data_IF_461480183857
#
_entry.id   IF_461480183857
#
_cell.length_a   1.000
_cell.length_b   1.000
_cell.length_c   1.000
_cell.angle_alpha   90.00
_cell.angle_beta   90.00
_cell.angle_gamma   90.00
#
_symmetry.space_group_name_H-M   'P 1'
#
loop_
_entity.id
_entity.type
_entity.pdbx_description
1 polymer ?
#
# COMPACT_ATOMS: atom_id res chain seq x y z
N UNK A 1 20.55 15.83 -41.07
CA UNK A 1 20.93 15.56 -39.43
C UNK A 1 22.25 15.71 -38.90
N UNK A 2 22.82 14.33 -38.95
CA UNK A 2 24.00 14.10 -38.45
C UNK A 2 25.49 15.00 -38.56
N UNK A 3 25.53 16.12 -38.95
CA UNK A 3 26.77 17.10 -39.06
C UNK A 3 27.44 17.24 -37.46
N UNK A 4 28.37 16.96 -37.30
CA UNK A 4 29.21 17.35 -35.92
C UNK A 4 29.07 18.87 -35.68
N UNK A 5 29.12 19.26 -34.49
CA UNK A 5 28.97 18.84 -33.19
C UNK A 5 26.82 18.40 -33.37
N UNK A 6 26.53 17.14 -32.63
CA UNK A 6 25.52 16.83 -32.81
C UNK A 6 24.40 17.42 -31.66
N UNK A 7 23.55 18.01 -32.53
CA UNK A 7 22.30 19.34 -30.55
C UNK A 7 21.99 18.55 -30.52
N UNK A 8 20.75 18.97 -29.96
CA UNK A 8 19.24 18.75 -29.27
C UNK A 8 18.52 17.53 -30.51
N UNK A 9 18.46 18.23 -31.48
CA UNK A 9 17.72 17.67 -32.73
C UNK A 9 18.52 16.12 -33.13
N UNK A 10 19.48 15.82 -32.78
CA UNK A 10 19.79 14.65 -32.79
C UNK A 10 19.65 13.62 -31.98
N UNK A 11 19.53 14.60 -30.49
CA UNK A 11 19.23 13.91 -29.22
C UNK A 11 17.74 13.42 -29.46
N UNK A 12 17.22 14.46 -29.63
CA UNK A 12 15.12 14.17 -29.96
C UNK A 12 15.48 12.81 -31.06
N UNK A 13 16.03 13.28 -31.63
CA UNK A 13 16.07 11.73 -33.07
C UNK A 13 16.45 10.62 -32.36
N UNK A 14 17.54 10.72 -31.41
CA UNK A 14 17.82 8.82 -30.58
C UNK A 14 16.04 8.67 -30.04
N UNK A 15 15.85 9.48 -28.83
CA UNK A 15 14.99 9.42 -28.12
C UNK A 15 13.61 9.17 -28.87
N UNK A 16 12.75 9.40 -30.13
CA UNK A 16 12.09 8.79 -30.91
C UNK A 16 12.35 7.25 -31.48
N UNK A 17 13.40 7.31 -32.26
CA UNK A 17 14.46 6.22 -32.54
C UNK A 17 13.88 5.33 -31.84
N UNK A 18 14.05 5.41 -30.23
CA UNK A 18 13.91 4.07 -28.93
C UNK A 18 12.51 3.78 -28.87
N UNK A 19 11.72 4.75 -29.12
CA UNK A 19 10.49 4.31 -29.27
C UNK A 19 10.02 3.83 -30.13
N UNK A 20 10.32 4.22 -31.71
CA UNK A 20 9.73 2.98 -32.00
C UNK A 20 10.31 2.05 -32.80
N UNK A 21 11.53 1.91 -32.00
CA UNK A 21 12.38 0.52 -32.30
C UNK A 21 11.61 -0.21 -30.43
N UNK A 22 11.43 0.60 -29.81
CA UNK A 22 10.35 -0.10 -28.31
C UNK A 22 9.15 -0.82 -28.69
N UNK A 23 8.77 0.26 -29.52
CA UNK A 23 6.66 0.06 -30.30
C UNK A 23 7.15 -1.22 -30.94
N UNK A 24 8.37 -1.64 -31.91
CA UNK A 24 8.44 -2.27 -32.78
C UNK A 24 8.89 -3.94 -31.53
N UNK A 25 9.51 -3.80 -30.99
CA UNK A 25 9.47 -4.69 -29.88
C UNK A 25 8.37 -5.47 -29.25
N UNK A 26 7.73 -4.43 -28.76
CA UNK A 26 6.33 -4.58 -27.97
C UNK A 26 5.18 -5.80 -28.93
N UNK A 27 5.62 -5.23 -30.52
CA UNK A 27 4.07 -5.95 -31.31
C UNK A 27 4.95 -7.30 -31.43
N UNK A 28 6.19 -7.46 -31.57
CA UNK A 28 7.25 -8.71 -32.24
C UNK A 28 7.16 -9.43 -31.00
N UNK A 29 7.64 -8.99 -29.58
CA UNK A 29 7.78 -10.16 -28.79
C UNK A 29 7.02 -9.68 -27.46
N UNK A 30 6.08 -9.28 -27.16
CA UNK A 30 5.18 -8.67 -26.27
C UNK A 30 5.87 -7.71 -25.39
N UNK A 31 5.31 -7.93 -24.23
CA UNK A 31 5.56 -6.73 -22.83
C UNK A 31 6.77 -7.78 -22.07
N UNK A 32 7.80 -6.42 -21.77
CA UNK A 32 9.28 -7.23 -20.80
C UNK A 32 8.67 -8.07 -19.92
N UNK A 33 9.04 -9.18 -19.58
CA UNK A 33 9.16 -10.06 -18.76
C UNK A 33 10.48 -10.28 -17.76
N UNK A 34 10.44 -9.19 -16.78
CA UNK A 34 11.18 -9.20 -15.22
C UNK A 34 12.13 -10.18 -14.50
N UNK A 35 10.72 -11.06 -14.29
CA UNK A 35 11.27 -12.42 -14.47
C UNK A 35 12.65 -13.11 -14.95
N UNK A 36 13.18 -12.59 -15.89
CA UNK A 36 14.33 -13.39 -16.77
C UNK A 36 15.54 -12.68 -16.04
N UNK A 37 15.12 -11.54 -14.78
CA UNK A 37 16.40 -11.10 -14.16
C UNK A 37 16.02 -11.41 -12.53
N UNK A 38 15.52 -12.63 -13.00
CA UNK A 38 15.90 -12.79 -11.53
C UNK A 38 17.48 -13.78 -11.04
N UNK A 39 17.56 -13.47 -9.72
CA UNK A 39 18.83 -14.32 -9.16
C UNK A 39 19.29 -15.58 -9.91
N UNK A 40 20.36 -15.50 -10.26
CA UNK A 40 21.51 -14.44 -10.67
C UNK A 40 21.67 -13.69 -12.26
N UNK A 41 20.86 -13.90 -12.57
CA UNK A 41 20.30 -13.24 -13.82
C UNK A 41 20.51 -11.77 -13.79
N UNK A 42 20.20 -10.98 -12.59
CA UNK A 42 20.08 -9.73 -12.19
C UNK A 42 21.48 -9.11 -12.07
N UNK A 43 22.15 -10.04 -11.04
CA UNK A 43 23.98 -9.47 -10.94
C UNK A 43 24.83 -9.94 -12.39
N UNK A 44 24.14 -10.56 -13.33
CA UNK A 44 24.95 -10.82 -14.56
C UNK A 44 24.78 -9.03 -15.35
N UNK A 45 23.94 -9.37 -15.47
CA UNK A 45 23.13 -8.27 -16.05
C UNK A 45 23.65 -6.98 -15.75
N UNK A 46 23.76 -6.63 -14.24
CA UNK A 46 24.18 -5.26 -13.55
C UNK A 46 25.91 -5.01 -14.05
N UNK A 47 26.53 -6.86 -14.31
CA UNK A 47 28.03 -6.43 -13.98
C UNK A 47 28.07 -5.72 -15.17
N UNK A 48 27.35 -6.71 -16.62
CA UNK A 48 27.52 -6.14 -17.68
C UNK A 48 27.03 -4.76 -18.27
N UNK A 49 25.98 -4.22 -17.90
CA UNK A 49 25.92 -2.84 -17.74
C UNK A 49 26.97 -2.01 -17.68
N UNK A 50 27.97 -2.35 -16.19
CA UNK A 50 28.50 -1.94 -15.70
C UNK A 50 30.13 -1.33 -16.97
N UNK A 51 30.24 -2.60 -17.01
CA UNK A 51 31.18 -3.21 -18.20
C UNK A 51 30.95 -2.44 -19.45
N UNK A 52 30.01 -2.53 -20.17
CA UNK A 52 29.52 -1.89 -21.61
C UNK A 52 29.69 -0.12 -20.88
N UNK A 53 29.51 0.70 -20.17
CA UNK A 53 29.30 1.75 -19.52
C UNK A 53 31.09 2.34 -19.67
N UNK A 54 31.80 1.47 -19.17
CA UNK A 54 33.41 1.46 -19.10
C UNK A 54 34.00 1.19 -20.17
N UNK A 55 33.46 0.43 -21.59
CA UNK A 55 34.00 0.86 -22.45
C UNK A 55 33.41 1.83 -23.57
N UNK A 56 32.03 2.54 -23.32
CA UNK A 56 31.71 3.56 -24.13
C UNK A 56 32.42 4.76 -23.47
N UNK A 57 32.97 4.72 -22.26
CA UNK A 57 33.89 5.46 -21.77
C UNK A 57 35.23 5.61 -22.79
N UNK A 58 35.85 4.63 -22.70
CA UNK A 58 36.94 4.13 -23.03
C UNK A 58 37.57 4.48 -24.58
N UNK A 59 36.27 4.31 -25.21
CA UNK A 59 35.92 4.31 -26.64
C UNK A 59 35.46 5.85 -27.09
N UNK A 60 35.21 6.88 -25.93
CA UNK A 60 34.43 7.82 -26.57
C UNK A 60 35.60 9.04 -27.71
N UNK A 61 37.19 8.43 -27.82
CA UNK A 61 37.65 9.27 -28.35
C UNK A 61 37.52 8.92 -29.86
N UNK A 62 36.84 7.84 -30.47
CA UNK A 62 37.00 6.52 -31.33
C UNK A 62 35.91 7.05 -31.66
N UNK A 63 34.50 6.97 -31.00
CA UNK A 63 33.48 6.58 -31.55
C UNK A 63 32.58 8.35 -30.91
N UNK A 64 32.07 8.95 -31.63
CA UNK A 64 31.49 10.33 -31.65
C UNK A 64 30.09 9.86 -30.63
N UNK A 65 29.43 9.08 -30.84
CA UNK A 65 27.87 9.03 -30.02
C UNK A 65 28.26 8.45 -28.18
N UNK A 66 29.42 8.01 -27.86
CA UNK A 66 29.83 7.92 -26.57
C UNK A 66 29.98 9.17 -26.16
N UNK A 67 30.98 9.68 -26.88
CA UNK A 67 31.10 11.42 -26.30
C UNK A 67 30.05 11.75 -26.39
N UNK A 68 28.91 12.23 -27.41
CA UNK A 68 27.84 12.66 -27.19
C UNK A 68 26.64 12.70 -25.52
N UNK A 69 27.12 11.23 -25.36
CA UNK A 69 26.52 10.59 -23.95
C UNK A 69 26.93 11.26 -22.96
N UNK A 70 27.94 11.97 -22.77
CA UNK A 70 28.37 13.20 -21.59
C UNK A 70 28.03 14.58 -21.78
N UNK A 71 26.93 14.81 -23.08
CA UNK A 71 26.59 16.26 -23.58
C UNK A 71 24.98 16.43 -22.46
N UNK A 72 24.75 17.55 -22.53
CA UNK A 72 23.36 18.15 -22.41
C UNK A 72 22.50 17.79 -23.12
N UNK A 73 23.14 17.70 -24.62
CA UNK A 73 21.98 17.76 -25.84
C UNK A 73 21.97 16.13 -26.02
N UNK A 74 22.47 15.42 -25.05
CA UNK A 74 21.75 13.96 -25.08
C UNK A 74 20.76 13.86 -23.86
N UNK A 75 21.09 14.76 -23.02
CA UNK A 75 20.65 14.00 -21.69
C UNK A 75 19.20 14.47 -21.97
N UNK A 76 19.52 15.89 -21.81
CA UNK A 76 17.84 16.74 -22.05
C UNK A 76 17.09 15.80 -23.11
N UNK A 77 16.77 15.51 -23.78
CA UNK A 77 15.73 14.99 -24.82
C UNK A 77 15.59 13.76 -23.50
N UNK A 78 16.68 12.67 -23.45
CA UNK A 78 16.04 11.89 -22.55
C UNK A 78 14.93 12.26 -21.80
N UNK A 79 15.43 13.09 -20.95
CA UNK A 79 14.52 13.22 -19.75
C UNK A 79 13.15 13.90 -20.04
N UNK A 80 13.39 14.82 -20.78
CA UNK A 80 11.91 15.00 -21.88
C UNK A 80 11.25 14.04 -22.19
N UNK A 81 11.68 12.80 -22.57
CA UNK A 81 10.97 11.47 -23.05
C UNK A 81 10.13 11.10 -21.86
N UNK A 82 11.46 10.61 -21.30
CA UNK A 82 11.40 9.72 -20.26
C UNK A 82 10.03 10.74 -19.34
N UNK A 83 9.97 11.96 -19.26
CA UNK A 83 8.76 12.89 -18.00
C UNK A 83 7.30 12.36 -19.16
N UNK A 84 7.67 12.32 -20.20
CA UNK A 84 6.18 12.49 -21.25
C UNK A 84 5.53 10.84 -20.15
N UNK A 85 6.59 10.17 -20.95
CA UNK A 85 6.49 8.70 -20.21
C UNK A 85 5.90 7.99 -19.07
N UNK A 86 6.37 9.53 -18.36
CA UNK A 86 6.19 9.13 -17.02
C UNK A 86 4.49 9.65 -16.63
N UNK A 87 4.30 10.72 -17.02
CA UNK A 87 3.23 11.33 -17.25
C UNK A 87 2.01 10.48 -17.53
N UNK A 88 2.41 9.55 -18.78
CA UNK A 88 1.51 8.40 -19.23
C UNK A 88 1.13 7.72 -18.48
N UNK A 89 2.05 7.00 -17.53
CA UNK A 89 2.00 6.15 -16.67
C UNK A 89 0.86 6.55 -15.75
N UNK A 90 1.55 7.75 -15.11
CA UNK A 90 0.41 8.27 -13.69
C UNK A 90 -1.07 8.70 -14.52
N UNK A 91 -1.28 8.57 -15.40
CA UNK A 91 -2.58 9.31 -16.46
C UNK A 91 -3.22 8.08 -16.96
N UNK A 92 -2.65 6.83 -16.65
CA UNK A 92 -3.15 5.82 -17.04
C UNK A 92 -3.33 4.56 -15.90
N UNK A 93 -4.53 3.83 -16.43
CA UNK A 93 -4.68 3.19 -14.88
C UNK A 93 -3.71 1.86 -14.92
N UNK A 94 -3.08 1.79 -14.31
CA UNK A 94 -1.85 1.14 -13.83
C UNK A 94 -2.34 -0.56 -13.21
N UNK A 95 -1.91 -1.47 -13.73
CA UNK A 95 -2.37 -3.14 -13.14
C UNK A 95 -1.16 -3.57 -12.49
N UNK A 96 -1.45 -4.22 -11.59
CA UNK A 96 -0.63 -4.76 -10.52
C UNK A 96 0.02 -5.89 -10.77
N UNK A 97 1.32 -5.94 -10.58
CA UNK A 97 2.52 -7.38 -10.88
C UNK A 97 1.95 -8.09 -11.31
N UNK A 98 2.10 -8.93 -12.14
CA UNK A 98 1.40 -10.22 -12.49
C UNK A 98 0.44 -10.75 -13.29
N UNK A 99 -0.16 -9.46 -13.38
CA UNK A 99 -1.55 -9.29 -14.22
C UNK A 99 -1.23 -9.14 -15.72
N UNK A 100 -2.17 -9.56 -16.47
CA UNK A 100 -2.21 -9.29 -17.76
C UNK A 100 -2.15 -7.75 -18.16
N UNK A 101 -1.86 -7.10 -19.15
CA UNK A 101 -2.42 -5.33 -19.43
C UNK A 101 -3.50 -5.40 -20.05
N UNK A 102 -4.15 -4.95 -19.98
CA UNK A 102 -5.97 -4.42 -19.84
C UNK A 102 -6.21 -3.76 -20.91
N UNK A 103 -5.26 -3.38 -21.95
CA UNK A 103 -4.96 -2.59 -23.40
C UNK A 103 -4.01 -3.47 -24.31
N UNK A 104 -4.45 -3.27 -25.37
CA UNK A 104 -3.83 -4.02 -26.54
C UNK A 104 -2.38 -3.34 -26.81
N UNK A 105 -1.97 -1.76 -26.29
CA UNK A 105 -1.04 -1.26 -26.76
C UNK A 105 0.74 -1.80 -25.01
N UNK A 106 -0.25 -2.30 -23.83
CA UNK A 106 0.48 -2.16 -22.58
C UNK A 106 0.88 -1.05 -21.98
N UNK A 107 0.28 0.09 -22.46
CA UNK A 107 0.16 1.42 -21.96
C UNK A 107 -0.18 1.09 -19.84
N UNK A 108 -1.34 0.23 -19.86
CA UNK A 108 -1.37 -0.75 -18.70
C UNK A 108 -0.14 -1.01 -18.05
N UNK A 109 0.66 -1.38 -18.39
CA UNK A 109 1.81 -2.12 -18.05
C UNK A 109 3.31 -1.42 -17.77
N UNK A 110 3.26 -0.33 -17.95
CA UNK A 110 4.21 1.01 -18.28
C UNK A 110 5.54 0.81 -18.10
N UNK A 111 5.91 -0.37 -17.05
CA UNK A 111 6.87 -1.03 -16.51
C UNK A 111 7.64 -1.96 -17.45
N UNK A 112 6.41 -2.98 -17.99
CA UNK A 112 7.23 -3.59 -18.97
C UNK A 112 6.58 -3.35 -20.75
N UNK A 113 6.86 -2.03 -20.69
CA UNK A 113 6.46 -1.37 -22.01
C UNK A 113 7.78 -0.68 -22.84
N UNK A 114 8.00 -1.74 -23.73
CA UNK A 114 9.28 -1.48 -24.12
C UNK A 114 9.86 -0.07 -23.98
N UNK A 115 8.88 0.73 -25.36
CA UNK A 115 9.62 1.98 -25.14
C UNK A 115 10.06 2.92 -23.92
N UNK A 116 9.29 2.68 -22.84
CA UNK A 116 9.44 2.68 -21.33
C UNK A 116 10.85 2.18 -21.15
N UNK A 117 11.13 1.15 -20.94
CA UNK A 117 12.58 0.04 -20.81
C UNK A 117 13.53 0.52 -21.58
N UNK A 118 13.51 0.96 -23.10
CA UNK A 118 14.45 1.53 -23.37
C UNK A 118 14.65 2.64 -23.02
N UNK A 119 14.18 3.90 -23.07
CA UNK A 119 14.27 5.14 -22.77
C UNK A 119 14.73 5.33 -21.20
N UNK A 120 14.20 4.65 -20.81
CA UNK A 120 15.00 4.05 -19.44
C UNK A 120 16.08 3.62 -19.50
N UNK A 121 16.61 2.96 -19.88
CA UNK A 121 18.12 2.40 -20.06
C UNK A 121 18.97 3.54 -20.89
N UNK A 122 18.14 4.24 -21.88
CA UNK A 122 19.13 4.95 -22.32
C UNK A 122 19.41 6.14 -21.48
N UNK A 123 18.57 6.68 -20.65
CA UNK A 123 18.98 7.24 -19.36
C UNK A 123 19.90 7.24 -18.64
N UNK A 124 19.46 5.83 -18.04
CA UNK A 124 20.95 4.76 -17.44
C UNK A 124 21.94 4.94 -17.64
N UNK A 125 22.50 4.75 -18.86
CA UNK A 125 23.37 5.00 -19.91
C UNK A 125 24.29 6.15 -19.71
N UNK A 126 23.51 7.28 -19.90
CA UNK A 126 23.45 8.97 -19.90
C UNK A 126 23.85 9.23 -18.38
N UNK A 127 23.29 8.63 -17.50
CA UNK A 127 23.62 9.14 -15.95
C UNK A 127 25.20 8.25 -15.69
N UNK A 128 25.55 6.97 -16.26
CA UNK A 128 26.28 6.22 -15.66
C UNK A 128 27.85 7.00 -16.71
N UNK A 129 27.89 7.48 -17.99
CA UNK A 129 28.83 7.89 -18.62
C UNK A 129 29.26 9.59 -17.91
N UNK A 130 28.13 10.18 -17.51
CA UNK A 130 28.35 11.67 -17.01
C UNK A 130 29.32 11.28 -15.50
N UNK A 131 28.74 10.20 -14.53
CA UNK A 131 29.26 9.73 -13.81
C UNK A 131 30.77 9.22 -13.34
N UNK A 132 31.26 8.61 -14.41
CA UNK A 132 32.31 8.00 -14.46
C UNK A 132 33.15 9.19 -15.67
N UNK A 133 32.29 9.82 -16.20
CA UNK A 133 33.73 11.10 -16.59
C UNK A 133 33.84 12.01 -15.30
N UNK A 134 32.81 12.47 -14.39
CA UNK A 134 33.00 12.71 -13.08
C UNK A 134 34.42 12.11 -12.17
N UNK A 135 34.33 10.82 -12.13
CA UNK A 135 35.33 10.12 -11.39
C UNK A 135 36.42 10.76 -12.06
N UNK A 136 36.67 10.15 -13.70
CA UNK A 136 37.95 10.22 -14.64
C UNK A 136 38.50 11.64 -14.31
N UNK A 137 37.59 12.43 -14.31
CA UNK A 137 37.99 14.30 -14.26
C UNK A 137 37.89 14.89 -12.97
N UNK A 138 37.89 14.21 -11.49
CA UNK A 138 37.54 14.55 -10.12
C UNK A 138 38.03 16.18 -10.26
N UNK A 139 37.12 16.55 -9.26
CA UNK A 139 37.69 18.09 -9.17
C UNK A 139 36.12 18.28 -7.96
N UNK A 140 36.63 18.83 -6.66
CA UNK A 140 36.28 18.93 -5.43
C UNK A 140 34.69 19.49 -5.78
N UNK A 141 34.89 20.96 -6.51
CA UNK A 141 33.74 21.32 -7.36
C UNK A 141 32.22 20.61 -7.38
N UNK A 142 32.68 19.22 -8.23
CA UNK A 142 31.76 18.53 -8.39
C UNK A 142 31.05 17.28 -7.75
N UNK A 143 32.03 17.30 -6.77
CA UNK A 143 31.49 16.30 -5.58
C UNK A 143 29.99 16.09 -5.38
N UNK A 144 28.81 17.30 -5.21
CA UNK A 144 27.69 17.09 -5.16
C UNK A 144 26.93 16.39 -5.98
N UNK A 145 27.47 16.80 -7.66
CA UNK A 145 26.43 15.87 -8.66
C UNK A 145 27.42 14.43 -8.81
N UNK A 146 28.44 14.40 -8.51
CA UNK A 146 29.20 12.81 -8.71
C UNK A 146 27.79 12.13 -7.76
N UNK A 147 28.22 13.01 -6.23
CA UNK A 147 27.60 11.66 -5.16
C UNK A 147 26.08 11.18 -6.22
N UNK A 148 25.74 12.61 -6.72
CA UNK A 148 23.80 12.95 -7.14
C UNK A 148 24.14 11.18 -8.46
N UNK A 149 24.61 11.92 -9.03
CA UNK A 149 25.13 10.60 -10.36
C UNK A 149 25.12 9.34 -10.00
N UNK A 150 26.23 8.73 -9.08
CA UNK A 150 26.37 7.56 -8.76
C UNK A 150 24.87 7.00 -7.54
N UNK A 151 24.02 7.92 -6.96
CA UNK A 151 23.18 7.34 -6.13
C UNK A 151 22.11 7.38 -6.62
N UNK A 152 21.89 8.00 -8.19
CA UNK A 152 20.73 7.99 -9.26
C UNK A 152 21.10 6.46 -10.18
N UNK A 153 22.10 5.91 -10.39
CA UNK A 153 22.65 4.94 -11.15
C UNK A 153 22.47 3.74 -10.30
N UNK A 154 22.80 4.10 -8.67
CA UNK A 154 22.64 2.62 -8.32
C UNK A 154 20.96 2.79 -7.70
N UNK A 155 20.25 3.49 -7.37
CA UNK A 155 19.07 3.60 -6.78
C UNK A 155 18.19 3.07 -8.06
N UNK A 156 18.48 3.60 -9.46
CA UNK A 156 17.35 2.57 -10.50
C UNK A 156 18.12 1.56 -11.55
N UNK A 157 19.47 1.21 -11.02
CA UNK A 157 19.50 -0.32 -11.49
C UNK A 157 19.14 -1.20 -10.68
N UNK A 158 19.58 -1.16 -9.23
CA UNK A 158 18.97 -1.85 -7.83
C UNK A 158 18.15 -2.26 -7.74
N UNK A 159 17.00 -0.96 -8.37
CA UNK A 159 15.08 -1.14 -8.00
C UNK A 159 15.09 -1.72 -9.12
N UNK A 160 15.64 -1.88 -10.31
CA UNK A 160 14.75 -2.19 -11.16
C UNK A 160 14.98 -3.84 -11.59
N UNK A 161 16.43 -3.96 -11.43
CA UNK A 161 17.09 -5.48 -11.68
C UNK A 161 16.50 -6.36 -9.85
N UNK A 162 16.50 -5.42 -9.25
CA UNK A 162 15.99 -6.31 -7.82
C UNK A 162 14.83 -6.60 -8.11
N UNK A 163 13.97 -5.82 -8.81
CA UNK A 163 12.27 -6.05 -8.47
C UNK A 163 11.87 -7.82 -8.89
N UNK A 164 12.76 -8.32 -9.68
CA UNK A 164 12.41 -9.52 -10.02
C UNK A 164 12.74 -10.64 -8.76
N UNK A 165 13.60 -10.21 -7.67
CA UNK A 165 14.42 -10.77 -6.78
C UNK A 165 13.33 -10.59 -5.69
N UNK A 166 12.23 -9.42 -5.89
CA UNK A 166 11.31 -9.04 -4.09
C UNK A 166 10.14 -10.26 -4.83
N UNK A 167 10.28 -10.92 -3.05
CA UNK A 167 9.24 -11.83 -2.67
C UNK A 167 7.92 -11.39 -1.94
N UNK A 168 6.89 -10.97 -2.33
CA UNK A 168 5.95 -10.84 -1.30
C UNK A 168 4.80 -12.65 -1.59
N UNK A 169 4.27 -12.18 -0.10
CA UNK A 169 3.50 -13.79 0.50
C UNK A 169 2.43 -13.37 1.00
N UNK A 170 1.61 -14.06 0.98
CA UNK A 170 0.27 -13.96 1.90
C UNK A 170 0.34 -15.04 3.08
N UNK A 171 0.03 -14.26 4.28
CA UNK A 171 0.19 -15.88 5.17
C UNK A 171 -1.13 -15.65 6.41
N UNK A 172 -2.13 -16.71 6.22
CA UNK A 172 -3.27 -16.87 6.97
C UNK A 172 -2.87 -17.22 8.19
N UNK A 173 -3.35 -16.39 9.45
CA UNK A 173 -2.39 -17.10 10.63
C UNK A 173 -3.76 -17.39 11.58
N UNK A 174 -4.11 -18.51 11.81
CA UNK A 174 -5.61 -18.72 12.82
C UNK A 174 -4.86 -18.96 14.09
N UNK A 175 -5.44 -18.28 14.97
CA UNK A 175 -5.49 -17.94 16.30
C UNK A 175 -4.83 -19.33 17.19
N UNK A 176 -3.87 -19.42 17.82
CA UNK A 176 -3.64 -20.57 18.50
C UNK A 176 -2.60 -21.48 17.70
N UNK A 177 -3.07 -21.32 16.22
CA UNK A 177 -1.71 -22.41 15.32
C UNK A 177 -0.80 -21.72 14.52
N UNK A 178 0.76 -22.46 14.78
CA UNK A 178 1.72 -21.73 13.88
C UNK A 178 1.53 -21.94 12.43
N UNK A 179 1.56 -21.01 11.56
CA UNK A 179 1.78 -21.04 10.14
C UNK A 179 2.99 -20.59 9.74
N UNK A 180 3.64 -21.53 8.78
CA UNK A 180 4.68 -20.92 7.99
C UNK A 180 4.57 -21.38 6.27
N UNK A 181 3.78 -21.84 6.03
CA UNK A 181 3.18 -21.40 4.60
C UNK A 181 2.49 -19.95 3.78
N UNK A 182 3.39 -19.30 3.16
CA UNK A 182 3.17 -18.04 2.37
C UNK A 182 2.34 -18.86 1.42
N UNK A 183 1.47 -17.66 0.65
CA UNK A 183 0.63 -17.76 -0.75
C UNK A 183 0.96 -16.77 -1.56
N UNK A 184 1.74 -16.95 -2.64
CA UNK A 184 1.89 -15.77 -4.06
C UNK A 184 1.26 -15.40 -4.89
N UNK A 185 1.11 -14.40 -5.56
CA UNK A 185 -0.09 -13.87 -6.53
C UNK A 185 -0.45 -14.51 -7.23
N UNK A 186 0.24 -15.88 -7.51
CA UNK A 186 -0.13 -16.88 -8.67
C UNK A 186 -1.00 -17.99 -7.72
N UNK A 187 -1.71 -17.98 -6.02
CA UNK A 187 -1.70 -18.80 -5.79
C UNK A 187 -0.71 -20.30 -5.19
N UNK A 188 0.73 -20.06 -5.65
CA UNK A 188 1.56 -21.37 -5.30
C UNK A 188 1.99 -21.08 -3.85
N UNK A 189 1.91 -22.22 -3.27
CA UNK A 189 2.05 -22.38 -1.75
C UNK A 189 3.79 -22.04 -1.51
N UNK A 190 4.46 -21.64 -0.68
CA UNK A 190 5.72 -21.27 -0.65
C UNK A 190 6.09 -22.09 0.78
N UNK A 191 6.48 -22.90 1.34
CA UNK A 191 7.65 -22.79 2.95
C UNK A 191 8.36 -22.00 3.04
N UNK A 192 8.18 -21.13 4.46
CA UNK A 192 9.03 -20.30 4.78
C UNK A 192 9.85 -20.71 5.71
N UNK A 193 11.07 -20.17 6.00
CA UNK A 193 11.68 -20.81 7.33
C UNK A 193 11.37 -19.64 8.66
N UNK A 194 10.40 -19.35 8.30
CA UNK A 194 9.41 -19.02 9.76
C UNK A 194 8.36 -19.07 10.01
N UNK A 195 7.49 -19.05 11.12
CA UNK A 195 6.47 -19.20 11.59
C UNK A 195 5.77 -18.26 12.28
N UNK A 196 4.61 -18.20 11.69
CA UNK A 196 3.77 -16.95 12.69
C UNK A 196 2.47 -18.07 13.57
N UNK A 197 2.47 -17.75 14.60
CA UNK A 197 1.23 -18.31 15.27
C UNK A 197 0.46 -16.84 15.85
N UNK A 198 -0.09 -16.75 15.22
CA UNK A 198 -1.53 -15.96 16.04
C UNK A 198 -1.86 -15.79 17.48
N UNK A 199 -1.21 -15.47 18.08
CA UNK A 199 -1.94 -14.87 19.96
C UNK A 199 -3.48 -14.39 20.62
N UNK A 200 -3.17 -13.24 19.66
CA UNK A 200 -4.43 -12.06 20.12
C UNK A 200 -4.65 -11.03 18.69
N UNK A 201 -5.42 -11.27 18.36
CA UNK A 201 -5.99 -9.84 17.11
C UNK A 201 -6.30 -9.23 18.12
N UNK A 202 -6.59 -7.74 18.09
CA UNK A 202 -7.39 -6.85 18.83
C UNK A 202 -7.01 -5.31 17.40
N UNK A 203 -8.18 -5.00 17.45
CA UNK A 203 -8.98 -3.37 17.02
C UNK A 203 -9.53 -2.76 17.91
N UNK A 204 -8.86 -1.45 17.40
CA UNK A 204 -9.74 -0.13 18.05
C UNK A 204 -10.74 0.28 17.11
N UNK A 205 -11.93 0.79 17.53
CA UNK A 205 -13.27 0.91 16.48
C UNK A 205 -13.12 2.76 16.75
N UNK A 206 -13.56 3.64 15.50
CA UNK A 206 -14.23 4.67 15.59
C UNK A 206 -15.24 4.27 16.08
N UNK A 207 -15.74 5.71 17.14
CA UNK A 207 -17.10 5.74 18.08
C UNK A 207 -18.54 5.00 17.09
N UNK A 208 -19.76 4.92 17.66
CA UNK A 208 -20.76 4.18 16.48
C UNK A 208 -21.41 5.58 15.97
N UNK A 209 -21.86 5.60 14.89
CA UNK A 209 -22.90 6.51 14.21
C UNK A 209 -23.80 5.85 14.11
N UNK A 210 -24.84 7.31 14.53
CA UNK A 210 -26.45 6.97 14.34
C UNK A 210 -27.17 7.87 12.93
N UNK A 211 -27.80 6.86 12.32
CA UNK A 211 -28.32 8.22 11.02
C UNK A 211 -29.72 7.87 10.97
N UNK A 212 -30.42 8.26 9.83
CA UNK A 212 -31.68 7.69 9.48
C UNK A 212 -31.87 7.30 8.63
N UNK A 213 -32.61 6.11 8.34
CA UNK A 213 -32.77 5.50 6.97
C UNK A 213 -33.98 5.50 6.67
N UNK A 214 -34.21 5.19 5.10
CA UNK A 214 -35.30 4.97 5.37
C UNK A 214 -36.01 3.58 4.86
N UNK A 215 -36.88 2.76 5.30
CA UNK A 215 -37.09 1.67 5.93
C UNK A 215 -37.52 0.66 4.46
N UNK A 216 -38.01 1.06 3.63
CA UNK A 216 -37.92 0.63 2.19
C UNK A 216 -36.84 0.58 1.31
N UNK A 217 -36.22 1.60 1.06
CA UNK A 217 -35.16 1.67 -0.13
C UNK A 217 -33.43 1.07 1.06
N UNK A 218 -33.65 1.20 2.65
CA UNK A 218 -32.56 0.77 3.27
C UNK A 218 -31.47 2.05 3.26
N UNK A 219 -31.56 3.08 2.34
CA UNK A 219 -30.94 4.08 2.36
C UNK A 219 -30.69 5.28 3.10
N UNK A 220 -29.34 5.98 3.68
CA UNK A 220 -29.40 6.81 4.59
C UNK A 220 -29.75 7.84 4.16
N UNK A 221 -30.75 8.65 4.78
CA UNK A 221 -31.52 10.22 4.67
C UNK A 221 -30.52 11.64 5.56
N UNK A 222 -30.72 12.52 4.84
CA UNK A 222 -31.16 13.20 3.45
C UNK A 222 -30.24 12.27 1.89
N UNK A 223 -30.30 11.77 1.42
CA UNK A 223 -29.87 10.59 0.05
C UNK A 223 -28.57 11.39 -0.08
N UNK A 224 -28.34 12.55 -0.77
CA UNK A 224 -27.11 13.75 -1.30
C UNK A 224 -26.03 13.40 -0.03
N UNK A 225 -26.79 14.06 1.21
CA UNK A 225 -26.01 14.57 2.18
C UNK A 225 -26.59 13.75 3.86
N UNK A 226 -26.05 12.39 3.79
CA UNK A 226 -26.33 11.82 5.18
C UNK A 226 -25.73 12.42 6.25
N UNK A 227 -26.94 12.54 7.49
CA UNK A 227 -26.54 13.51 8.17
C UNK A 227 -26.58 11.66 9.30
N UNK A 228 -25.66 12.60 10.41
CA UNK A 228 -25.20 11.22 10.78
C UNK A 228 -24.64 11.98 12.90
N UNK A 229 -25.21 11.56 13.70
CA UNK A 229 -24.65 11.44 15.05
C UNK A 229 -23.89 10.93 15.47
N UNK A 230 -22.47 10.83 16.00
CA UNK A 230 -21.34 10.33 16.82
C UNK A 230 -21.84 10.32 17.99
N UNK A 231 -21.83 8.92 18.42
CA UNK A 231 -22.20 8.84 19.87
C UNK A 231 -20.86 8.20 20.84
N UNK A 232 -20.15 9.16 21.21
CA UNK A 232 -19.41 9.01 21.94
C UNK A 232 -19.30 8.76 23.62
N UNK A 233 -18.23 8.07 24.57
CA UNK A 233 -18.58 7.59 26.02
C UNK A 233 -18.87 9.23 26.16
N UNK A 234 -20.08 9.14 27.46
CA UNK A 234 -20.63 10.86 27.58
C UNK A 234 -21.36 11.33 26.92
N UNK A 235 -21.45 10.76 25.67
CA UNK A 235 -23.00 11.64 25.11
C UNK A 235 -24.22 11.68 25.70
N UNK A 236 -24.65 12.42 25.78
CA UNK A 236 -26.02 12.58 26.20
C UNK A 236 -27.53 12.68 25.26
N UNK A 237 -26.89 14.08 24.36
CA UNK A 237 -28.34 14.20 23.54
C UNK A 237 -27.94 14.86 21.95
N UNK A 238 -28.50 14.91 21.05
CA UNK A 238 -28.32 15.70 19.83
C UNK A 238 -29.20 15.72 18.50
N UNK A 239 -29.27 16.48 17.76
CA UNK A 239 -30.43 16.67 16.86
C UNK A 239 -30.30 15.94 15.41
N UNK A 240 -31.26 14.81 14.75
CA UNK A 240 -30.80 14.37 13.63
C UNK A 240 -32.18 14.88 12.68
N UNK A 241 -32.30 15.17 11.86
CA UNK A 241 -33.44 15.58 11.23
C UNK A 241 -34.37 15.70 11.79
N UNK A 242 -34.33 16.67 12.57
CA UNK A 242 -35.64 17.73 13.55
C UNK A 242 -35.82 16.42 14.63
N UNK A 243 -35.17 15.35 14.94
CA UNK A 243 -35.27 14.32 16.13
C UNK A 243 -34.28 14.58 16.86
N UNK A 244 -34.78 15.42 17.98
CA UNK A 244 -34.00 15.27 19.45
C UNK A 244 -33.58 13.63 20.05
N UNK A 245 -32.49 13.16 19.59
CA UNK A 245 -32.05 11.94 19.56
C UNK A 245 -31.07 11.85 21.67
N UNK A 246 -31.60 11.58 22.76
CA UNK A 246 -31.21 11.57 23.94
C UNK A 246 -30.39 9.56 24.31
N UNK A 247 -29.70 9.64 24.52
CA UNK A 247 -29.11 8.36 24.42
C UNK A 247 -29.31 7.80 26.25
N UNK A 248 -30.39 7.08 26.46
CA UNK A 248 -30.84 6.48 27.61
C UNK A 248 -29.88 5.27 28.35
N UNK A 249 -28.80 4.72 27.43
CA UNK A 249 -28.41 3.55 27.84
C UNK A 249 -27.37 3.58 27.00
N UNK A 250 -25.87 3.09 27.35
CA UNK A 250 -24.91 2.83 26.21
C UNK A 250 -24.17 1.02 26.54
N UNK A 251 -24.31 0.09 25.82
CA UNK A 251 -23.49 -0.97 26.40
C UNK A 251 -22.61 -0.94 25.12
N UNK A 252 -21.24 -0.96 25.32
CA UNK A 252 -19.86 -1.32 23.95
C UNK A 252 -20.60 -2.86 23.72
N UNK A 253 -20.04 -3.82 24.52
CA UNK A 253 -19.86 -5.09 24.28
C UNK A 253 -21.82 -5.93 24.83
N UNK A 254 -22.38 -5.91 23.86
CA UNK A 254 -23.99 -6.49 24.42
C UNK A 254 -24.38 -7.60 23.23
N UNK A 255 -25.33 -8.21 23.94
CA UNK A 255 -26.10 -9.32 23.03
C UNK A 255 -27.18 -9.02 23.46
N UNK A 256 -28.10 -9.63 22.87
CA UNK A 256 -29.73 -9.58 23.00
C UNK A 256 -29.51 -10.77 23.93
N UNK A 257 -30.42 -10.33 25.17
CA UNK A 257 -30.96 -10.83 26.70
C UNK A 257 -31.53 -12.26 26.40
N UNK A 258 -32.54 -12.58 24.73
CA UNK A 258 -32.96 -13.68 24.81
C UNK A 258 -32.00 -14.69 24.09
N UNK A 259 -30.49 -14.36 23.33
CA UNK A 259 -29.81 -14.81 23.16
C UNK A 259 -28.79 -15.38 24.07
N UNK A 260 -28.15 -14.59 24.80
CA UNK A 260 -27.43 -15.20 26.03
C UNK A 260 -28.48 -16.48 26.82
N UNK A 261 -29.99 -16.35 27.20
CA UNK A 261 -30.27 -17.58 27.22
C UNK A 261 -30.14 -18.81 26.80
N UNK A 262 -30.51 -18.69 25.68
CA UNK A 262 -30.12 -19.98 24.55
C UNK A 262 -28.58 -20.72 24.65
N UNK A 263 -27.53 -19.50 24.64
CA UNK A 263 -26.54 -19.69 24.82
C UNK A 263 -25.55 -20.60 25.37
N UNK A 264 -26.39 -20.19 27.24
CA UNK A 264 -26.21 -20.83 28.27
C UNK A 264 -26.53 -22.44 27.95
N UNK A 265 -27.74 -22.89 27.47
CA UNK A 265 -27.86 -24.28 27.11
C UNK A 265 -27.24 -24.78 26.16
N UNK A 266 -26.38 -24.12 25.00
CA UNK A 266 -25.69 -24.97 24.04
C UNK A 266 -24.26 -25.68 24.18
N UNK A 267 -24.01 -26.49 23.92
CA UNK A 267 -22.24 -27.16 23.46
C UNK A 267 -21.83 -26.00 21.82
N UNK A 268 -20.39 -25.89 23.36
CA UNK A 268 -19.53 -24.89 22.23
C UNK A 268 -19.42 -25.16 20.51
N UNK A 269 -19.39 -26.58 20.21
CA UNK A 269 -19.39 -26.89 18.76
C UNK A 269 -20.72 -26.49 18.22
N UNK A 270 -21.86 -26.59 18.78
CA UNK A 270 -22.76 -25.99 18.00
C UNK A 270 -22.82 -24.58 17.80
N UNK A 271 -22.42 -23.88 19.00
CA UNK A 271 -22.66 -22.07 18.71
C UNK A 271 -21.88 -21.71 17.54
N UNK A 272 -20.50 -22.77 17.06
CA UNK A 272 -19.80 -22.33 15.71
C UNK A 272 -20.34 -22.85 14.96
N UNK A 273 -21.24 -23.47 14.41
CA UNK A 273 -22.03 -23.70 13.08
C UNK A 273 -23.44 -23.09 13.00
N UNK A 274 -23.74 -22.50 14.27
CA UNK A 274 -25.10 -21.74 13.87
C UNK A 274 -24.65 -20.18 13.03
N UNK A 275 -25.60 -19.93 11.76
CA UNK A 275 -25.95 -19.08 10.87
C UNK A 275 -27.06 -18.41 11.40
N UNK A 276 -27.04 -17.36 11.98
CA UNK A 276 -28.06 -16.75 12.57
C UNK A 276 -29.12 -15.69 11.26
N UNK A 277 -29.06 -16.09 9.73
CA UNK A 277 -29.74 -15.67 9.17
C UNK A 277 -31.25 -15.36 9.40
N UNK A 278 -31.79 -16.79 9.91
CA UNK A 278 -33.15 -17.19 10.34
C UNK A 278 -33.68 -16.78 11.60
N UNK A 279 -32.58 -16.89 12.82
CA UNK A 279 -33.88 -17.02 13.83
C UNK A 279 -33.55 -16.09 14.93
N UNK A 280 -32.30 -14.64 14.15
CA UNK A 280 -31.99 -13.51 14.64
C UNK A 280 -33.32 -12.44 15.04
N UNK A 281 -34.64 -12.13 14.16
CA UNK A 281 -35.27 -11.51 14.00
C UNK A 281 -36.29 -11.66 14.99
N UNK A 282 -36.64 -12.81 15.76
CA UNK A 282 -37.80 -12.76 16.64
C UNK A 282 -36.97 -12.98 18.34
N UNK A 283 -36.34 -12.76 18.21
CA UNK A 283 -35.41 -12.84 19.84
C UNK A 283 -35.07 -11.59 20.63
N UNK A 284 -36.13 -10.36 20.39
CA UNK A 284 -35.40 -9.03 20.94
C UNK A 284 -36.48 -8.33 21.74
N UNK A 285 -37.26 -9.46 22.45
CA UNK A 285 -38.75 -9.23 23.36
C UNK A 285 -37.72 -8.15 25.17
N UNK A 286 -36.39 -8.66 24.96
CA UNK A 286 -35.67 -8.46 26.58
C UNK A 286 -34.91 -8.02 26.61
N UNK A 287 -34.49 -6.94 24.95
CA UNK A 287 -33.50 -6.14 24.99
C UNK A 287 -32.16 -6.16 25.18
N UNK A 288 -30.95 -5.43 25.59
CA UNK A 288 -29.52 -5.66 25.36
C UNK A 288 -29.15 -5.84 26.89
N UNK A 289 -27.87 -6.74 27.00
CA UNK A 289 -27.47 -7.69 28.07
C UNK A 289 -25.47 -7.22 27.97
N UNK A 290 -25.25 -6.81 28.86
CA UNK A 290 -23.50 -6.81 28.68
C UNK A 290 -22.72 -8.01 28.66
N UNK A 291 -21.89 -8.45 27.43
CA UNK A 291 -21.34 -9.44 27.31
C UNK A 291 -20.16 -9.37 26.69
N UNK A 292 -19.03 -9.98 27.62
CA UNK A 292 -17.65 -9.71 26.90
C UNK A 292 -16.77 -10.90 26.31
N UNK A 293 -17.55 -11.51 25.46
CA UNK A 293 -16.81 -12.27 24.30
C UNK A 293 -16.91 -12.17 23.22
N UNK A 294 -16.54 -13.36 22.40
CA UNK A 294 -16.74 -13.43 20.96
C UNK A 294 -18.42 -12.72 20.61
N UNK A 295 -18.43 -12.28 19.62
CA UNK A 295 -19.66 -11.79 18.82
C UNK A 295 -20.79 -10.63 19.59
N UNK A 296 -20.24 -9.84 20.58
CA UNK A 296 -21.05 -9.03 21.09
C UNK A 296 -20.52 -7.61 19.87
N UNK A 297 -21.96 -7.17 20.22
CA UNK A 297 -21.78 -5.80 19.44
C UNK A 297 -22.07 -4.44 20.12
N UNK A 298 -22.14 -3.19 19.63
CA UNK A 298 -22.14 -2.29 20.33
C UNK A 298 -23.76 -2.14 20.59
N UNK A 299 -24.60 -1.50 21.35
CA UNK A 299 -25.78 -1.18 21.73
C UNK A 299 -26.29 -0.20 22.55
N UNK A 300 -27.36 0.65 22.14
CA UNK A 300 -27.31 2.15 22.33
C UNK A 300 -29.07 1.63 22.76
N UNK A 301 -29.39 2.42 23.60
CA UNK A 301 -30.88 2.86 23.94
C UNK A 301 -30.90 4.14 23.70
N UNK A 302 -31.66 4.42 22.83
CA UNK A 302 -31.84 5.77 22.43
C UNK A 302 -34.05 6.11 22.51
N UNK A 303 -33.55 7.44 22.96
CA UNK A 303 -34.99 8.38 23.05
C UNK A 303 -34.97 9.17 22.04
N UNK A 304 -36.09 8.97 20.69
CA UNK A 304 -35.86 10.03 20.09
C UNK A 304 -37.34 10.49 20.47
N UNK A 305 -37.18 12.01 19.92
CA UNK A 305 -38.49 13.06 20.12
C UNK A 305 -38.48 14.20 19.42
N UNK A 306 -39.87 14.31 18.63
CA UNK A 306 -40.27 15.31 17.29
C UNK A 306 -41.50 15.38 17.90
N UNK A 307 -41.38 17.07 18.55
CA UNK A 307 -42.94 17.88 19.19
C UNK A 307 -43.00 16.42 20.07
N UNK A 308 -44.58 15.98 20.15
CA UNK A 308 -45.43 15.38 20.96
C UNK A 308 -44.91 13.52 20.67
N UNK A 309 -44.44 13.22 19.79
CA UNK A 309 -44.06 11.66 19.56
C UNK A 309 -42.44 11.63 20.33
N UNK A 310 -42.88 10.92 20.91
CA UNK A 310 -41.50 10.14 21.72
C UNK A 310 -41.65 8.73 21.11
N UNK A 311 -40.52 8.05 20.64
CA UNK A 311 -40.08 6.43 20.38
C UNK A 311 -38.48 6.58 21.36
N UNK A 312 -38.76 5.38 22.09
CA UNK A 312 -37.62 4.93 22.84
C UNK A 312 -37.18 3.40 22.47
N UNK A 313 -36.34 2.73 21.68
CA UNK A 313 -35.72 1.34 21.91
C UNK A 313 -34.53 1.51 21.28
N UNK A 314 -33.98 0.22 21.36
CA UNK A 314 -32.81 -0.03 21.06
C UNK A 314 -32.23 -0.45 19.69
N UNK A 315 -31.07 0.10 19.43
CA UNK A 315 -30.26 0.12 17.81
C UNK A 315 -28.64 -0.22 18.08
N UNK A 316 -28.65 -1.71 17.48
CA UNK A 316 -27.23 -1.99 17.48
C UNK A 316 -26.90 -2.19 15.62
N UNK A 317 -25.41 -2.31 15.58
CA UNK A 317 -25.11 -2.41 14.74
C UNK A 317 -25.30 -3.73 14.35
N UNK A 318 -25.56 -4.73 14.91
CA UNK A 318 -25.80 -5.83 15.15
C UNK A 318 -23.98 -6.87 14.84
N UNK A 319 -23.69 -8.23 14.66
CA UNK A 319 -22.11 -9.07 14.34
C UNK A 319 -22.90 -10.12 13.68
N UNK A 320 -21.71 -10.99 13.16
CA UNK A 320 -22.30 -11.92 12.74
C UNK A 320 -23.23 -13.80 13.93
N UNK A 321 -23.53 -12.88 14.89
CA UNK A 321 -24.16 -13.68 15.66
C UNK A 321 -25.37 -13.29 15.57
N UNK A 322 -25.88 -12.06 15.92
CA UNK A 322 -27.30 -11.42 15.36
C UNK A 322 -27.27 -10.40 14.44
N UNK A 323 -28.45 -10.08 13.83
CA UNK A 323 -28.63 -9.25 13.01
C UNK A 323 -28.51 -7.90 13.72
N UNK A 324 -28.20 -6.64 12.98
CA UNK A 324 -28.84 -5.24 13.17
C UNK A 324 -30.06 -4.92 13.72
N UNK A 325 -30.09 -3.99 15.17
CA UNK A 325 -31.46 -3.52 15.56
C UNK A 325 -31.73 -2.60 15.29
N UNK A 326 -32.94 -1.94 14.69
CA UNK A 326 -33.07 -0.18 14.34
C UNK A 326 -34.76 -0.24 15.21
N UNK A 327 -34.62 1.15 15.42
CA UNK A 327 -35.37 1.59 16.16
C UNK A 327 -36.63 2.96 15.08
N UNK A 328 -37.45 2.20 14.85
CA UNK A 328 -38.46 2.81 13.97
C UNK A 328 -39.20 3.94 14.42
N UNK A 329 -39.30 4.97 13.55
CA UNK A 329 -39.64 6.55 13.77
C UNK A 329 -40.94 6.37 13.23
N UNK A 330 -41.00 6.29 12.03
CA UNK A 330 -42.46 6.05 11.12
C UNK A 330 -42.65 5.14 10.38
N UNK A 331 -43.42 5.31 9.44
CA UNK A 331 -43.65 3.69 8.28
C UNK A 331 -42.71 4.16 7.53
N UNK A 332 -41.82 5.21 7.45
CA UNK A 332 -40.74 5.29 6.05
C UNK A 332 -39.60 5.34 6.55
N UNK A 333 -39.20 6.00 8.17
CA UNK A 333 -37.68 6.34 8.50
C UNK A 333 -37.67 5.72 9.96
N UNK A 334 -36.52 5.15 9.92
CA UNK A 334 -35.48 4.30 11.08
C UNK A 334 -34.65 4.97 11.29
N UNK A 335 -34.19 4.85 12.74
CA UNK A 335 -32.59 5.27 13.54
C UNK A 335 -31.86 3.90 13.22
N UNK A 336 -30.99 3.55 12.81
CA UNK A 336 -29.54 3.01 12.09
C UNK A 336 -29.08 3.15 13.13
N UNK A 337 -28.14 1.87 13.53
CA UNK A 337 -26.29 2.34 13.83
C UNK A 337 -25.64 1.29 12.51
N UNK A 338 -24.40 2.15 11.94
CA UNK A 338 -23.71 1.65 11.10
C UNK A 338 -22.36 0.74 11.92
N UNK A 339 -22.04 0.09 11.01
CA UNK A 339 -20.74 -1.20 11.12
C UNK A 339 -19.84 0.21 11.23
N UNK A 340 -19.18 -0.56 12.84
CA UNK A 340 -17.66 0.36 13.32
C UNK A 340 -17.02 0.38 12.39
N UNK A 341 -16.26 1.50 11.62
CA UNK A 341 -14.89 1.34 10.88
C UNK A 341 -13.82 1.25 12.08
N UNK A 342 -12.72 0.21 11.70
CA UNK A 342 -11.02 0.24 12.46
C UNK A 342 -10.75 1.63 12.25
N UNK A 343 -10.21 2.04 13.56
CA UNK A 343 -9.36 3.32 13.49
C UNK A 343 -7.52 2.41 13.34
N UNK A 344 -7.59 1.56 14.24
CA UNK A 344 -6.25 0.68 14.16
C UNK A 344 -6.39 -0.98 14.41
N UNK A 345 -5.81 -1.74 13.73
CA UNK A 345 -6.06 -2.77 14.10
C UNK A 345 -4.26 -4.20 14.24
N UNK A 346 -4.08 -4.84 15.64
CA UNK A 346 -2.89 -5.48 15.68
C UNK A 346 -2.83 -6.88 16.18
N UNK A 347 -1.67 -7.34 16.24
CA UNK A 347 -2.06 -9.05 16.39
C UNK A 347 -0.59 -9.47 17.46
N UNK A 348 -1.02 -9.61 18.44
CA UNK A 348 0.01 -10.06 19.20
C UNK A 348 0.38 -11.66 18.87
N UNK A 349 1.67 -12.11 18.85
CA UNK A 349 2.39 -12.86 17.98
C UNK A 349 3.25 -13.71 18.44
N UNK A 350 3.42 -15.40 18.23
CA UNK A 350 4.77 -15.91 18.79
C UNK A 350 5.18 -15.85 17.26
N UNK A 351 6.67 -15.56 17.02
CA UNK A 351 7.27 -16.13 15.97
C UNK A 351 8.85 -16.77 16.30
N UNK A 352 8.44 -17.91 15.27
CA UNK A 352 9.88 -18.91 15.15
C UNK A 352 10.47 -19.31 14.05
N UNK A 353 11.37 -18.96 14.18
CA UNK A 353 12.80 -19.44 13.48
C UNK A 353 12.76 -20.58 13.09
N UNK A 354 13.23 -21.00 11.86
CA UNK A 354 13.97 -22.46 11.58
C UNK A 354 15.47 -22.64 12.66
N UNK A 355 15.92 -21.51 13.11
CA UNK A 355 17.22 -21.54 13.48
C UNK A 355 16.57 -21.50 15.20
N UNK A 356 15.86 -22.28 15.59
CA UNK A 356 15.22 -22.29 16.78
C UNK A 356 15.48 -21.02 17.59
N UNK A 357 14.84 -19.84 17.10
CA UNK A 357 14.43 -18.86 17.77
C UNK A 357 12.90 -18.33 17.75
N UNK A 358 12.60 -17.86 19.34
CA UNK A 358 11.30 -17.36 19.63
C UNK A 358 10.97 -16.03 19.99
N UNK A 359 10.46 -14.97 19.58
CA UNK A 359 10.12 -14.20 19.75
C UNK A 359 8.98 -13.62 19.66
N UNK A 360 8.45 -13.42 20.91
CA UNK A 360 6.98 -12.32 20.48
C UNK A 360 6.91 -11.01 20.66
N UNK A 361 5.87 -10.88 19.59
CA UNK A 361 5.95 -9.15 18.78
C UNK A 361 4.48 -9.04 18.90
N UNK A 362 4.49 -7.70 18.51
CA UNK A 362 3.36 -7.33 18.12
C UNK A 362 3.09 -6.54 16.81
N UNK A 363 2.67 -6.82 16.07
CA UNK A 363 2.35 -6.38 14.45
C UNK A 363 1.10 -5.75 13.84
N UNK A 364 1.27 -4.14 13.91
CA UNK A 364 0.40 -3.41 13.99
C UNK A 364 0.23 -2.61 12.25
N UNK A 365 -0.94 -1.96 12.26
CA UNK A 365 -0.73 -1.53 10.30
C UNK A 365 -0.22 -0.47 10.41
N UNK A 366 0.54 -0.75 9.86
CA UNK A 366 1.84 0.55 9.11
C UNK A 366 3.55 0.18 10.34
N UNK A 367 3.20 -0.67 11.19
CA UNK A 367 4.26 -0.94 11.71
C UNK A 367 5.07 -2.20 11.90
N UNK A 368 5.30 -2.76 10.62
CA UNK A 368 5.78 -3.79 10.28
C UNK A 368 6.92 -4.49 11.26
N UNK A 369 7.22 -5.79 11.31
CA UNK A 369 7.89 -6.32 12.36
C UNK A 369 9.02 -7.59 11.36
N UNK A 370 10.41 -7.02 11.52
CA UNK A 370 11.74 -7.73 10.86
C UNK A 370 12.15 -8.92 11.40
N UNK A 371 12.55 -10.02 10.24
CA UNK A 371 12.92 -10.96 10.53
C UNK A 371 13.77 -12.05 9.24
N UNK A 372 15.14 -11.92 9.99
CA UNK A 372 15.98 -12.34 8.90
C UNK A 372 15.89 -11.03 7.47
N UNK A 373 15.79 -11.37 6.04
CA UNK A 373 15.06 -10.49 5.08
C UNK A 373 13.21 -10.19 4.89
N UNK A 374 13.02 -10.94 5.91
CA UNK A 374 11.25 -10.55 5.99
C UNK A 374 10.89 -9.61 6.77
N UNK A 375 10.21 -8.60 6.12
CA UNK A 375 9.53 -7.48 6.65
C UNK A 375 7.82 -8.73 6.41
N UNK A 376 7.31 -8.47 7.73
CA UNK A 376 5.84 -8.61 8.03
C UNK A 376 5.23 -7.92 8.80
N UNK A 377 4.13 -7.17 7.49
CA UNK A 377 3.07 -6.39 7.52
C UNK A 377 1.83 -7.02 8.06
N UNK A 378 0.80 -6.33 8.70
CA UNK A 378 -0.49 -6.39 9.24
C UNK A 378 -1.03 -6.59 8.07
N UNK A 379 -1.75 -7.34 7.56
CA UNK A 379 -2.67 -7.25 6.09
C UNK A 379 -4.12 -6.73 6.09
N UNK A 380 -4.51 -8.32 6.51
CA UNK A 380 -5.97 -8.08 7.07
C UNK A 380 -6.28 -8.77 7.88
N UNK A 381 -7.95 -9.15 8.52
CA UNK A 381 -8.50 -9.70 8.86
C UNK A 381 -9.84 -10.40 8.78
N UNK A 382 -10.34 -11.22 9.31
CA UNK A 382 -11.70 -11.39 9.37
C UNK A 382 -12.91 -10.51 9.81
N UNK A 383 -13.06 -9.90 8.31
CA UNK A 383 -13.95 -8.47 8.47
C UNK A 383 -15.59 -9.35 8.62
N UNK A 384 -16.14 -10.55 9.02
CA UNK A 384 -17.53 -10.89 8.92
C UNK A 384 -17.28 -10.78 10.83
N UNK A 385 -16.03 -11.36 11.54
CA UNK A 385 -16.16 -11.29 13.19
C UNK A 385 -15.73 -10.25 13.08
N UNK A 386 -15.31 -9.23 12.37
CA UNK A 386 -14.93 -7.91 13.02
C UNK A 386 -14.00 -7.86 14.18
N UNK A 387 -13.79 -7.23 15.24
CA UNK A 387 -13.37 -6.92 16.76
C UNK A 387 -12.92 -8.37 17.09
N UNK A 388 -13.67 -9.41 17.06
CA UNK A 388 -13.88 -10.97 17.51
C UNK A 388 -12.79 -11.98 16.41
N UNK A 389 -11.78 -11.12 15.17
CA UNK A 389 -11.31 -12.06 14.60
C UNK A 389 -10.50 -13.08 15.23
N UNK A 390 -10.59 -14.52 14.77
CA UNK A 390 -9.52 -15.47 14.72
C UNK A 390 -8.70 -16.05 13.83
N UNK A 391 -8.44 -14.49 13.32
CA UNK A 391 -7.59 -14.76 11.95
C UNK A 391 -6.87 -13.36 11.59
N UNK A 392 -5.46 -13.75 11.31
CA UNK A 392 -5.08 -12.54 10.65
C UNK A 392 -4.36 -12.52 8.83
N UNK A 393 -4.25 -11.64 8.76
CA UNK A 393 -3.76 -11.97 7.15
C UNK A 393 -2.40 -11.07 7.52
N UNK A 394 -0.96 -11.82 7.21
CA UNK A 394 -0.05 -11.20 7.13
C UNK A 394 0.89 -10.87 5.28
N UNK A 395 1.12 -9.89 5.04
CA UNK A 395 1.82 -9.53 3.76
C UNK A 395 3.47 -9.98 4.66
N UNK A 396 3.89 -10.54 3.82
CA UNK A 396 5.60 -10.66 4.44
C UNK A 396 6.34 -10.71 2.76
N UNK A 397 7.32 -9.63 2.78
CA UNK A 397 7.81 -8.88 1.79
C UNK A 397 9.28 -9.03 2.32
N UNK A 398 9.58 -9.69 1.38
CA UNK A 398 11.50 -10.29 1.03
C UNK A 398 12.54 -9.64 -0.01
N UNK A 399 13.04 -8.44 0.48
CA UNK A 399 14.06 -7.57 -0.93
C UNK A 399 15.24 -7.90 -0.97
N UNK A 400 16.13 -8.73 -1.32
CA UNK A 400 17.60 -8.57 -1.01
C UNK A 400 18.58 -7.18 -1.44
N UNK A 401 17.61 -6.70 -2.25
CA UNK A 401 18.30 -5.37 -3.24
C UNK A 401 18.16 -4.30 -2.62
N UNK A 402 16.64 -4.32 -1.47
CA UNK A 402 16.39 -2.57 -0.73
C UNK A 402 17.95 -2.23 -0.43
N UNK A 403 18.38 -2.79 0.43
CA UNK A 403 19.98 -2.16 1.52
C UNK A 403 20.37 -0.98 0.03
N UNK A 404 21.04 -1.70 -1.63
CA UNK A 404 21.41 -0.71 -2.39
C UNK A 404 20.60 0.09 -2.75
N UNK A 405 19.22 -0.09 -2.95
CA UNK A 405 18.56 0.46 -2.93
C UNK A 405 18.35 1.83 -2.48
N UNK A 406 18.36 1.57 -1.13
CA UNK A 406 18.58 2.53 0.01
C UNK A 406 19.98 3.21 -0.14
N UNK A 407 21.06 2.80 -0.36
CA UNK A 407 22.28 3.90 -0.52
C UNK A 407 22.48 4.49 -1.53
N UNK A 408 21.35 3.91 -2.79
CA UNK A 408 21.40 5.21 -4.16
C UNK A 408 20.64 6.74 -3.21
N UNK A 409 19.66 5.96 -2.73
CA UNK A 409 18.54 6.96 -2.53
C UNK A 409 19.44 8.35 -1.01
N UNK A 410 20.28 7.46 -0.28
CA UNK A 410 21.06 8.79 0.48
C UNK A 410 21.77 9.56 -0.36
N UNK A 411 22.57 8.51 -0.71
CA UNK A 411 23.28 9.25 -2.03
C UNK A 411 22.60 10.26 -2.69
N UNK A 412 21.60 9.96 -3.59
CA UNK A 412 21.02 11.09 -3.85
C UNK A 412 20.42 12.31 -2.71
N UNK A 413 20.16 11.97 -1.50
CA UNK A 413 19.94 13.19 -0.10
C UNK A 413 21.17 14.30 -0.27
N UNK A 414 21.86 13.17 0.17
CA UNK A 414 23.43 13.48 0.51
C UNK A 414 24.06 14.47 -0.73
N UNK A 415 24.03 14.28 -2.02
CA UNK A 415 24.35 14.91 -3.40
C UNK A 415 23.23 16.71 -3.58
N UNK A 416 21.88 16.17 -3.27
CA UNK A 416 21.39 17.61 -3.01
C UNK A 416 21.25 18.71 -2.02
N UNK A 417 21.66 17.86 -0.99
CA UNK A 417 22.15 18.68 0.46
C UNK A 417 23.33 19.54 -0.18
N UNK A 418 24.52 18.81 -0.32
CA UNK A 418 25.74 19.33 -1.09
C UNK A 418 25.69 20.46 -2.04
N UNK A 419 24.18 20.20 -3.26
CA UNK A 419 24.46 21.31 -3.95
C UNK A 419 23.85 22.28 -3.06
N UNK A 420 22.76 22.16 -2.24
CA UNK A 420 22.54 23.49 -1.60
C UNK A 420 23.77 24.30 -1.40
N UNK A 421 23.99 23.62 -0.13
CA UNK A 421 25.07 24.41 1.02
C UNK A 421 26.26 24.63 -0.29
N UNK A 422 26.77 24.23 -0.99
CA UNK A 422 27.56 24.64 -2.00
C UNK A 422 27.06 26.22 -2.70
N UNK A 423 25.96 26.10 -3.64
CA UNK A 423 24.93 27.28 -3.71
C UNK A 423 24.81 28.26 -2.85
N UNK A 424 24.72 27.98 -1.56
CA UNK A 424 24.96 29.18 -0.85
C UNK A 424 26.50 29.93 -0.42
N UNK A 425 27.08 29.12 -0.27
CA UNK A 425 28.40 29.74 0.13
C UNK A 425 29.34 30.48 -1.14
N UNK A 426 28.95 29.50 -2.35
CA UNK A 426 29.19 30.99 -3.75
C UNK A 426 28.86 31.77 -3.94
N UNK A 427 27.33 32.24 -3.12
CA UNK A 427 26.32 33.06 -3.35
C UNK A 427 26.97 34.54 -2.44
N UNK A 428 27.79 34.08 -0.81
CA UNK A 428 28.17 34.91 -0.20
C UNK A 428 29.51 35.41 -0.71
N UNK A 429 30.47 34.52 -1.04
CA UNK A 429 31.33 34.71 -1.58
C UNK A 429 31.82 35.93 -2.60
N UNK A 430 30.23 35.65 -3.34
CA UNK A 430 30.45 37.05 -4.61
C UNK A 430 29.46 38.36 -4.22
N UNK A 431 29.28 38.14 -2.76
CA UNK A 431 28.70 39.50 -2.32
C UNK A 431 29.77 39.84 -1.12
N UNK A 432 30.67 39.24 -0.80
CA UNK A 432 31.64 39.88 0.16
C UNK A 432 32.58 40.18 -1.02
N UNK A 433 33.27 39.94 -2.12
CA UNK A 433 34.38 40.02 -3.08
C UNK A 433 33.91 41.13 -3.94
N UNK A 434 32.50 42.35 -3.43
CA UNK A 434 31.86 43.24 -4.36
C UNK A 434 31.90 44.16 -3.07
N UNK A 435 32.55 44.33 -1.83
CA UNK A 435 32.33 45.36 -0.62
C UNK A 435 33.95 45.31 -0.45
#
# INVERSE_FOLDING_TARGET
MWNKPWKYREGFAISIGLLITGALLQVSIGAMEWLVFMWPANIIALTALVIVSGLFYALRSKVYLFRFMTQVEAAVPALATASVLTVIMGLSRQVADGHPAMDPVGLSRMLSFWPFVLIYLWSVVIVAEVGIHQLMHFQKRFIPSLVSHIGLFIFITCGTLGSADMQRLKMYCEEGKPEWRGIDNFQQVHELPIAIELQKFSIDEYPPKLAIFDTKSGKSLPADKPENIIVERGFTSGELMGWNITVVKYIEDALPAGMLKMIKGMPAQMMKMMRMDDLGMRINAGGFVEYKDKGAATAILVRAQKGNVVKEGWVSSGSYMFPMSTLKLDKRTEIAMSAREPLRYASDVNIYTKDGQTFKARIEVNKPVTVGTWKIYQLDFNKEQGKWSTLSVYELVSDPWLPATYVGIYLLIIGAVLMFVTAGRNKYKKEEGKK
#
